data_IF_884488893488
#
_entry.id   IF_884488893488
#
_cell.length_a   1.000
_cell.length_b   1.000
_cell.length_c   1.000
_cell.angle_alpha   90.00
_cell.angle_beta   90.00
_cell.angle_gamma   90.00
#
_symmetry.space_group_name_H-M   'P 1'
#
loop_
_entity.id
_entity.type
_entity.pdbx_description
1 polymer ?
#
# COMPACT_ATOMS: atom_id res chain seq x y z
N UNK A 1 22.65 5.60 -4.96
CA UNK A 1 21.58 6.75 -4.76
C UNK A 1 20.36 6.83 -5.90
N UNK A 2 19.03 6.33 -5.47
CA UNK A 2 17.93 6.93 -6.07
C UNK A 2 17.93 8.43 -5.05
N UNK A 3 18.22 9.61 -5.99
CA UNK A 3 18.24 10.92 -5.10
C UNK A 3 17.08 10.89 -4.23
N UNK A 4 17.16 10.70 -3.05
CA UNK A 4 15.88 10.84 -2.56
C UNK A 4 15.91 12.74 -2.43
N UNK A 5 15.31 13.24 -2.94
CA UNK A 5 15.19 14.53 -2.85
C UNK A 5 14.66 15.27 -1.41
N UNK A 6 14.93 15.18 -0.52
CA UNK A 6 14.14 16.04 0.67
C UNK A 6 13.27 17.11 0.84
N UNK A 7 13.43 17.68 -0.15
CA UNK A 7 12.61 19.00 -0.66
C UNK A 7 11.25 18.80 -1.44
N UNK A 8 11.18 17.58 -1.69
CA UNK A 8 10.12 17.14 -2.68
C UNK A 8 9.26 15.90 -1.73
N UNK A 9 9.42 15.25 -1.04
CA UNK A 9 8.79 14.37 -0.16
C UNK A 9 7.82 15.05 1.02
N UNK A 10 6.52 14.08 0.98
CA UNK A 10 5.81 14.79 2.27
C UNK A 10 6.28 14.33 3.55
N UNK A 11 6.54 13.11 3.36
CA UNK A 11 7.50 12.49 4.60
C UNK A 11 8.74 11.94 4.42
N UNK A 12 9.60 12.01 4.79
CA UNK A 12 10.91 11.59 4.72
C UNK A 12 11.58 11.12 6.41
N UNK A 13 11.58 9.74 6.41
CA UNK A 13 12.18 8.78 7.33
C UNK A 13 13.71 8.35 7.02
N UNK A 14 14.42 8.71 8.05
CA UNK A 14 15.98 8.32 7.46
C UNK A 14 16.39 7.75 8.58
N UNK A 15 16.91 6.36 8.79
CA UNK A 15 17.51 5.36 9.67
C UNK A 15 17.05 5.67 10.80
N UNK A 16 15.40 5.53 10.95
CA UNK A 16 14.79 5.44 11.82
C UNK A 16 14.68 4.07 12.42
N UNK A 17 14.01 3.69 13.42
CA UNK A 17 13.17 2.57 14.12
C UNK A 17 12.73 2.44 15.02
N UNK A 18 11.66 1.57 15.12
CA UNK A 18 10.45 1.34 16.23
C UNK A 18 9.26 2.49 15.64
N UNK A 19 8.95 2.48 14.68
CA UNK A 19 7.93 3.30 13.83
C UNK A 19 6.79 2.76 13.27
N UNK A 20 5.77 3.14 14.06
CA UNK A 20 4.46 2.97 13.65
C UNK A 20 3.38 4.11 13.25
N UNK A 21 3.18 4.08 12.40
CA UNK A 21 1.92 4.88 11.32
C UNK A 21 0.75 4.48 11.14
N UNK A 22 -0.56 5.17 11.59
CA UNK A 22 -1.57 4.78 11.73
C UNK A 22 -2.76 5.95 10.81
N UNK A 23 -3.89 5.50 10.66
CA UNK A 23 -4.95 6.38 10.31
C UNK A 23 -4.41 7.52 9.54
N UNK A 24 -3.46 7.66 9.07
CA UNK A 24 -3.25 8.95 8.49
C UNK A 24 -3.68 9.28 7.25
N UNK A 25 -3.89 10.11 6.72
CA UNK A 25 -4.63 10.75 4.88
C UNK A 25 -3.02 11.50 4.78
N UNK A 26 -2.17 11.31 3.41
CA UNK A 26 -1.22 11.43 3.51
C UNK A 26 -1.11 12.13 1.67
N UNK A 27 -1.13 12.92 0.90
CA UNK A 27 -1.78 13.59 -0.22
C UNK A 27 -0.79 14.80 -0.66
N UNK A 28 -0.25 14.13 -1.24
CA UNK A 28 1.23 15.41 -1.91
C UNK A 28 0.22 16.46 -2.74
N UNK A 29 -0.57 16.29 -4.19
CA UNK A 29 -1.20 16.78 -4.95
C UNK A 29 -0.29 17.16 -5.92
N UNK A 30 -0.73 18.20 -6.69
CA UNK A 30 0.14 19.51 -7.13
C UNK A 30 -0.48 19.47 -8.92
N UNK A 31 0.15 20.84 -9.19
CA UNK A 31 -0.56 21.41 -10.51
C UNK A 31 0.42 20.78 -11.79
N UNK A 32 -0.38 20.65 -12.85
CA UNK A 32 -0.07 19.95 -14.39
C UNK A 32 1.27 19.54 -14.84
N UNK A 33 1.43 18.28 -14.01
CA UNK A 33 2.07 16.83 -15.00
C UNK A 33 2.57 16.90 -15.25
N UNK A 34 4.17 17.95 -15.82
CA UNK A 34 5.58 17.68 -16.53
C UNK A 34 6.22 17.96 -14.78
N UNK A 35 7.29 17.04 -14.85
CA UNK A 35 8.18 17.42 -13.65
C UNK A 35 7.80 17.42 -12.10
N UNK A 36 6.90 16.51 -12.21
CA UNK A 36 6.54 16.54 -10.66
C UNK A 36 7.12 15.38 -10.10
N UNK A 37 8.01 15.67 -9.21
CA UNK A 37 9.21 14.60 -8.27
C UNK A 37 8.12 14.44 -6.81
N UNK A 38 8.74 13.35 -6.19
CA UNK A 38 8.45 12.98 -4.88
C UNK A 38 7.16 12.19 -4.94
N UNK A 39 7.47 11.71 -3.50
CA UNK A 39 7.04 10.63 -2.91
C UNK A 39 5.95 11.17 -1.34
N UNK A 40 4.72 10.55 -1.27
CA UNK A 40 3.80 10.48 -0.18
C UNK A 40 4.95 10.72 1.20
N UNK A 41 5.41 9.02 1.31
CA UNK A 41 5.56 8.40 2.37
C UNK A 41 6.87 7.80 1.93
N UNK A 42 8.29 8.18 2.77
CA UNK A 42 9.58 7.62 2.65
C UNK A 42 10.32 7.20 3.29
N UNK A 43 10.80 6.04 3.53
CA UNK A 43 11.60 4.90 4.58
C UNK A 43 13.19 5.35 3.57
N UNK A 44 13.74 5.63 3.78
CA UNK A 44 15.11 6.01 3.41
C UNK A 44 16.06 5.84 3.52
N UNK A 45 17.92 5.05 2.98
CA UNK A 45 18.89 5.34 3.90
C UNK A 45 19.59 4.50 4.85
N UNK A 46 18.47 3.17 5.63
CA UNK A 46 18.22 2.96 6.62
C UNK A 46 17.32 3.08 7.00
N UNK A 47 17.02 1.66 8.11
CA UNK A 47 15.73 1.37 8.73
C UNK A 47 15.57 0.39 9.63
N UNK A 48 14.23 0.11 10.49
CA UNK A 48 13.84 -1.64 10.97
C UNK A 48 12.78 -1.11 11.73
N UNK A 49 11.67 -2.34 11.96
CA UNK A 49 10.78 -2.68 12.82
C UNK A 49 10.23 -1.26 12.48
N UNK A 50 9.19 -1.16 11.42
CA UNK A 50 8.52 -0.14 10.78
C UNK A 50 7.35 -0.31 10.52
N UNK A 51 6.20 0.03 10.63
CA UNK A 51 4.80 -0.37 10.41
C UNK A 51 4.03 0.80 9.99
N UNK A 52 3.44 0.65 8.86
CA UNK A 52 2.26 1.27 7.99
C UNK A 52 1.36 0.49 8.36
N UNK A 53 0.18 0.96 8.86
CA UNK A 53 -1.51 -0.02 8.90
C UNK A 53 -2.23 1.29 9.01
N UNK A 54 -3.58 1.09 8.03
CA UNK A 54 -4.09 1.90 8.06
C UNK A 54 -4.41 3.36 7.57
N UNK A 55 -3.44 3.48 6.94
CA UNK A 55 -3.22 4.88 6.32
C UNK A 55 -3.92 4.92 5.05
N UNK A 56 -3.78 6.58 4.14
CA UNK A 56 -4.82 6.41 2.73
C UNK A 56 -3.48 7.50 2.13
N UNK A 57 -2.65 6.81 1.18
CA UNK A 57 -1.82 7.52 0.44
C UNK A 57 -2.20 7.84 -0.79
N UNK A 58 -2.20 9.06 -1.65
CA UNK A 58 -2.38 8.82 -2.61
C UNK A 58 -1.62 10.28 -3.15
N UNK A 59 -1.75 10.47 -4.48
CA UNK A 59 -1.05 11.63 -5.30
C UNK A 59 -0.24 12.10 -5.41
N UNK A 60 0.44 11.13 -5.09
CA UNK A 60 2.34 11.25 -5.21
C UNK A 60 2.57 11.91 -6.54
N UNK A 61 3.84 12.78 -6.90
CA UNK A 61 4.86 12.82 -8.10
C UNK A 61 5.45 11.94 -8.53
N UNK A 62 5.84 10.70 -7.66
CA UNK A 62 6.37 9.53 -8.26
C UNK A 62 6.09 8.60 -7.32
N UNK A 63 6.27 8.12 -6.39
CA UNK A 63 5.83 6.34 -5.96
C UNK A 63 4.86 7.23 -4.50
N UNK A 64 3.20 6.67 -4.26
CA UNK A 64 2.72 6.67 -3.10
C UNK A 64 3.63 6.76 -1.80
N UNK A 65 4.62 5.83 -1.87
CA UNK A 65 5.18 4.66 -0.86
C UNK A 65 6.70 4.62 -1.26
N UNK A 66 7.84 5.23 -0.68
CA UNK A 66 9.12 4.53 -1.07
C UNK A 66 9.40 3.53 0.12
N UNK A 67 10.36 2.32 0.10
CA UNK A 67 10.98 2.06 1.19
C UNK A 67 12.33 1.04 0.34
N UNK A 68 13.35 2.27 0.72
CA UNK A 68 14.76 2.65 0.24
C UNK A 68 16.29 2.47 0.77
N UNK A 69 17.05 1.52 0.49
CA UNK A 69 18.62 1.26 1.05
C UNK A 69 18.54 -0.02 2.20
N UNK A 70 19.56 0.29 3.12
CA UNK A 70 19.49 -0.69 4.03
C UNK A 70 18.50 -1.23 4.73
N UNK A 71 16.78 -1.66 4.93
CA UNK A 71 15.86 -1.31 5.62
C UNK A 71 15.40 -3.12 5.54
N UNK A 72 15.10 -3.52 6.64
CA UNK A 72 14.26 -4.79 7.26
C UNK A 72 13.76 -4.64 8.14
N UNK A 73 12.39 -5.44 8.34
CA UNK A 73 11.11 -5.64 9.11
C UNK A 73 10.55 -4.92 9.04
N UNK A 74 9.93 -4.27 7.74
CA UNK A 74 8.77 -3.38 7.39
C UNK A 74 7.40 -4.53 7.17
N UNK A 75 6.28 -3.84 7.91
CA UNK A 75 5.10 -4.12 7.55
C UNK A 75 3.89 -2.77 7.06
N UNK A 76 3.30 -3.38 5.62
CA UNK A 76 2.56 -2.25 5.21
C UNK A 76 0.73 -3.12 4.83
N UNK A 77 0.37 -2.18 5.72
CA UNK A 77 -1.21 -3.30 5.93
C UNK A 77 -2.54 -2.54 6.20
N UNK A 78 -3.43 -3.07 5.75
CA UNK A 78 -4.55 -2.30 6.03
C UNK A 78 -4.69 -0.80 5.26
N UNK A 79 -3.79 -0.59 4.29
CA UNK A 79 -3.52 0.91 3.85
C UNK A 79 -4.18 0.86 2.08
N UNK A 80 -4.57 1.92 1.75
CA UNK A 80 -5.26 2.27 1.24
C UNK A 80 -3.62 3.15 0.04
N UNK A 81 -3.30 2.43 -1.17
CA UNK A 81 -2.47 3.14 -2.15
C UNK A 81 -3.32 3.55 -3.42
N UNK A 82 -3.48 4.38 -3.73
CA UNK A 82 -4.20 5.09 -4.79
C UNK A 82 -3.49 6.18 -5.68
N UNK A 83 -4.22 6.34 -7.11
CA UNK A 83 -4.19 7.63 -7.72
C UNK A 83 -2.92 8.62 -7.53
N UNK A 84 -1.62 7.40 -8.45
CA UNK A 84 -0.07 8.73 -8.14
C UNK A 84 -0.60 9.51 -9.44
N UNK A 85 -0.01 10.59 -9.08
CA UNK A 85 -0.30 12.07 -9.74
C UNK A 85 1.21 12.26 -11.24
N UNK A 86 1.08 11.54 -11.46
CA UNK A 86 2.16 11.53 -13.03
C UNK A 86 1.72 11.57 -14.60
N UNK A 87 2.54 12.44 -14.96
CA UNK A 87 1.99 12.68 -16.68
C UNK A 87 3.34 11.57 -17.39
N UNK A 88 4.52 12.10 -16.79
CA UNK A 88 5.85 11.41 -17.96
C UNK A 88 6.39 10.58 -16.64
N UNK A 89 6.15 10.41 -15.45
CA UNK A 89 6.47 9.12 -14.63
C UNK A 89 5.55 8.42 -14.55
N UNK A 90 6.06 6.86 -14.23
CA UNK A 90 5.35 6.20 -14.03
C UNK A 90 4.46 6.44 -12.65
N UNK A 91 3.14 6.77 -12.18
CA UNK A 91 2.71 7.29 -11.50
C UNK A 91 2.30 5.93 -10.62
N UNK A 92 2.27 5.77 -9.20
CA UNK A 92 2.88 4.25 -8.95
C UNK A 92 2.47 4.02 -7.32
N UNK A 93 1.95 2.65 -6.74
CA UNK A 93 2.02 2.60 -6.17
C UNK A 93 2.55 2.49 -4.86
N UNK A 94 3.99 1.63 -4.54
CA UNK A 94 4.77 1.52 -3.30
C UNK A 94 6.03 1.08 -4.23
N UNK A 95 7.16 1.66 -4.45
CA UNK A 95 8.26 0.88 -4.65
C UNK A 95 8.92 0.56 -3.60
N UNK A 96 9.36 -0.81 -3.77
CA UNK A 96 10.52 -1.21 -2.48
C UNK A 96 11.90 -1.56 -3.07
N UNK A 97 12.78 -0.89 -2.31
CA UNK A 97 14.04 -1.59 -3.34
C UNK A 97 15.16 0.04 -3.44
N UNK A 98 16.63 -0.34 -3.76
CA UNK A 98 17.59 0.49 -4.08
C UNK A 98 18.51 0.36 -4.77
N UNK A 99 19.52 0.97 -5.37
CA UNK A 99 20.49 0.81 -6.07
C UNK A 99 21.54 0.09 -5.45
N UNK A 100 21.59 -0.05 -4.46
CA UNK A 100 22.43 -0.67 -3.52
C UNK A 100 22.31 -1.87 -1.85
N UNK A 101 22.95 -2.43 -1.57
CA UNK A 101 22.11 -3.15 -0.35
C UNK A 101 21.39 -3.66 -0.10
N UNK A 102 20.79 -4.44 -1.24
CA UNK A 102 19.32 -5.07 -1.90
C UNK A 102 19.70 -6.35 -1.24
N UNK A 103 20.47 -7.16 -1.02
CA UNK A 103 20.73 -8.60 -0.05
C UNK A 103 20.37 -8.23 1.51
N UNK A 104 20.29 -7.18 1.96
CA UNK A 104 20.36 -6.64 3.43
C UNK A 104 18.67 -6.60 3.39
N UNK A 105 18.01 -6.19 2.58
CA UNK A 105 16.62 -5.93 2.39
C UNK A 105 15.69 -7.28 2.48
N UNK A 106 15.70 -7.64 4.04
CA UNK A 106 15.03 -8.61 4.22
C UNK A 106 13.33 -8.53 5.07
N UNK A 107 12.67 -9.36 5.21
CA UNK A 107 11.37 -9.11 5.87
C UNK A 107 10.64 -7.93 5.28
N UNK A 108 10.35 -7.86 4.46
CA UNK A 108 9.05 -6.98 3.78
C UNK A 108 7.81 -7.14 3.42
N UNK A 109 7.47 -7.39 4.70
CA UNK A 109 5.60 -7.78 4.37
C UNK A 109 4.33 -6.29 3.33
N UNK A 110 3.52 -6.90 2.97
CA UNK A 110 2.90 -6.03 2.30
C UNK A 110 1.31 -6.84 1.80
N UNK A 111 0.92 -6.70 2.99
CA UNK A 111 -0.72 -7.37 3.20
C UNK A 111 -2.00 -6.87 3.23
N UNK A 112 -3.16 -7.05 2.49
CA UNK A 112 -3.82 -6.79 3.30
C UNK A 112 -4.26 -5.07 2.74
N UNK A 113 -3.74 -3.99 2.07
CA UNK A 113 -3.80 -3.31 1.26
C UNK A 113 -4.79 -3.64 0.27
N UNK A 114 -5.22 -2.03 -0.17
CA UNK A 114 -6.17 -1.79 -1.65
C UNK A 114 -5.32 -0.84 -2.15
N UNK A 115 -4.80 -1.60 -3.47
CA UNK A 115 -3.88 -0.54 -4.47
C UNK A 115 -5.20 -0.20 -5.58
N UNK A 116 -5.12 0.77 -5.77
CA UNK A 116 -6.08 1.51 -6.80
C UNK A 116 -6.12 2.47 -7.75
N UNK A 117 -6.04 2.51 -9.20
CA UNK A 117 -6.22 3.82 -10.00
C UNK A 117 -5.24 4.36 -10.60
N UNK A 118 -3.78 2.99 -10.48
CA UNK A 118 -2.16 3.45 -10.30
C UNK A 118 -1.88 2.93 -11.77
N UNK A 119 -0.82 3.58 -12.40
CA UNK A 119 0.13 2.86 -13.42
C UNK A 119 0.70 1.47 -13.34
N UNK A 120 1.32 1.42 -12.62
CA UNK A 120 2.21 -0.02 -11.97
C UNK A 120 2.68 -0.15 -10.35
N UNK A 121 3.61 -0.91 -10.07
CA UNK A 121 4.20 -1.01 -8.74
C UNK A 121 3.04 -1.17 -8.04
N UNK A 122 2.24 -2.02 -7.47
CA UNK A 122 1.09 -2.48 -6.78
C UNK A 122 1.21 -3.61 -6.14
N UNK A 123 2.32 -3.64 -5.51
CA UNK A 123 3.69 -3.20 -5.30
C UNK A 123 4.29 -3.52 -6.45
N UNK A 124 5.59 -2.83 -6.34
CA UNK A 124 7.20 -3.43 -7.08
C UNK A 124 8.33 -3.11 -5.75
N UNK A 125 8.82 -4.95 -5.66
CA UNK A 125 9.32 -5.25 -4.84
C UNK A 125 10.85 -5.95 -5.64
N UNK A 126 11.77 -5.21 -4.75
CA UNK A 126 13.14 -5.40 -5.05
C UNK A 126 14.32 -5.60 -3.94
N UNK A 127 14.51 -7.04 -3.68
CA UNK A 127 14.65 -7.37 -1.64
C UNK A 127 15.18 -9.00 -1.84
N UNK A 128 15.74 -8.90 -0.80
CA UNK A 128 16.40 -9.99 -0.79
C UNK A 128 15.02 -11.18 -0.25
N UNK A 129 14.90 -10.74 0.50
CA UNK A 129 13.02 -11.73 0.59
C UNK A 129 11.87 -10.53 1.20
N UNK A 130 10.91 -11.33 1.23
CA UNK A 130 9.74 -10.36 1.49
C UNK A 130 8.18 -11.26 1.18
N UNK A 131 6.93 -10.55 0.96
CA UNK A 131 5.73 -11.30 1.37
C UNK A 131 4.44 -10.27 0.42
N UNK A 132 3.99 -10.65 -0.52
CA UNK A 132 2.19 -9.59 -0.88
C UNK A 132 1.68 -10.50 -1.13
N UNK A 133 0.66 -10.24 0.23
CA UNK A 133 0.20 -11.43 0.72
C UNK A 133 -1.23 -10.91 0.89
N UNK A 134 -2.59 -11.16 0.42
CA UNK A 134 -3.70 -10.89 0.60
C UNK A 134 -4.51 -9.24 0.06
N UNK A 135 -3.91 -8.69 -1.09
CA UNK A 135 -3.85 -7.52 -1.41
C UNK A 135 -4.98 -7.68 -2.45
N UNK A 136 -5.77 -6.36 -2.47
CA UNK A 136 -6.95 -5.97 -3.48
C UNK A 136 -5.92 -5.01 -4.37
N UNK A 137 -6.14 -5.49 -5.50
CA UNK A 137 -4.71 -4.90 -6.66
C UNK A 137 -6.15 -4.18 -8.17
N UNK A 138 -6.53 -3.48 -7.86
CA UNK A 138 -6.97 -2.60 -9.00
C UNK A 138 -7.32 -1.42 -10.06
N UNK A 139 -7.35 -1.73 -11.28
CA UNK A 139 -7.58 -1.02 -12.14
C UNK A 139 -6.13 0.00 -12.73
N UNK A 140 -5.15 -0.92 -12.56
CA UNK A 140 -3.55 -0.44 -13.62
C UNK A 140 -4.06 -0.18 -14.64
N UNK A 141 -3.06 0.65 -15.19
CA UNK A 141 -2.57 0.78 -16.75
C UNK A 141 -1.91 0.21 -17.53
N UNK A 142 -0.48 -0.25 -16.53
CA UNK A 142 0.85 -1.03 -17.24
C UNK A 142 0.69 -2.31 -17.24
N UNK A 143 0.79 -2.52 -15.63
CA UNK A 143 1.44 -3.88 -14.89
C UNK A 143 1.06 -3.96 -13.48
N UNK A 144 0.83 -4.32 -13.01
CA UNK A 144 -0.06 -4.32 -11.79
C UNK A 144 1.37 -4.81 -10.19
N UNK A 145 1.35 -5.80 -10.44
CA UNK A 145 2.89 -6.13 -9.34
C UNK A 145 3.82 -6.60 -9.97
N UNK A 146 4.77 -6.39 -8.98
CA UNK A 146 6.27 -6.37 -9.63
C UNK A 146 7.50 -6.96 -8.96
N UNK A 147 7.89 -8.04 -9.27
CA UNK A 147 9.29 -8.34 -8.58
C UNK A 147 10.23 -8.16 -9.68
N UNK A 148 11.66 -7.40 -9.16
CA UNK A 148 13.03 -7.62 -9.91
C UNK A 148 13.90 -8.38 -9.02
N UNK A 149 14.97 -9.24 -10.04
CA UNK A 149 16.19 -9.53 -9.57
C UNK A 149 16.34 -11.04 -8.21
N UNK A 150 17.54 -10.93 -8.03
CA UNK A 150 17.74 -12.81 -7.44
C UNK A 150 16.78 -12.96 -5.65
N UNK A 151 15.70 -13.09 -5.72
CA UNK A 151 14.90 -12.83 -4.55
C UNK A 151 14.35 -13.76 -4.43
N UNK A 152 13.95 -14.10 -2.60
CA UNK A 152 12.79 -14.68 -2.50
C UNK A 152 11.67 -14.38 -1.86
N UNK A 153 10.41 -14.32 -2.54
CA UNK A 153 9.38 -14.04 -2.31
C UNK A 153 8.47 -14.55 -2.27
N UNK A 154 6.99 -14.81 -1.58
CA UNK A 154 6.07 -15.48 -1.83
C UNK A 154 4.87 -14.32 -2.20
N UNK A 155 4.47 -14.46 -3.05
CA UNK A 155 2.97 -14.00 -3.32
C UNK A 155 1.75 -15.04 -3.57
N UNK A 156 0.78 -14.65 -2.60
CA UNK A 156 -0.16 -15.28 -2.02
C UNK A 156 -1.49 -14.78 -1.90
N UNK A 157 -2.68 -15.39 -2.41
CA UNK A 157 -3.84 -14.71 -2.23
C UNK A 157 -4.33 -13.28 -2.76
N UNK A 158 -3.71 -12.84 -3.57
CA UNK A 158 -3.98 -11.36 -3.67
C UNK A 158 -5.28 -11.57 -4.79
N UNK A 159 -5.72 -10.38 -4.92
CA UNK A 159 -7.16 -10.17 -5.69
C UNK A 159 -6.70 -9.22 -6.51
N UNK A 160 -6.42 -9.12 -8.13
CA UNK A 160 -6.13 -8.63 -9.03
C UNK A 160 -7.73 -8.47 -10.14
N UNK A 161 -7.84 -7.04 -9.80
CA UNK A 161 -9.50 -6.88 -10.40
C UNK A 161 -9.09 -5.95 -10.86
N UNK A 162 -9.57 -6.26 -12.90
CA UNK A 162 -9.53 -5.20 -13.95
C UNK A 162 -10.41 -3.61 -14.02
N UNK A 163 -9.82 -2.38 -14.63
CA UNK A 163 -10.53 -1.30 -14.59
C UNK A 163 -10.76 -0.96 -15.85
N UNK A 164 -11.84 0.24 -16.15
CA UNK A 164 -11.31 1.05 -17.49
C UNK A 164 -10.01 1.35 -17.43
N UNK A 165 -8.78 1.55 -16.83
CA UNK A 165 -7.49 1.93 -17.49
C UNK A 165 -7.02 0.99 -18.34
N UNK A 166 -7.07 -0.26 -17.84
CA UNK A 166 -6.33 -1.44 -18.27
C UNK A 166 -7.10 -1.03 -20.14
N UNK A 167 -7.45 -0.88 -20.41
CA UNK A 167 -8.37 -1.04 -21.90
C UNK A 167 -7.67 0.05 -22.90
N UNK A 168 -6.58 1.17 -22.47
CA UNK A 168 -6.45 2.29 -22.94
C UNK A 168 -5.27 1.95 -24.34
N UNK A 169 -4.41 1.07 -24.15
CA UNK A 169 -3.81 0.89 -25.12
C UNK A 169 -3.21 -0.26 -26.36
N UNK A 170 -4.50 -1.32 -26.11
CA UNK A 170 -4.00 -2.76 -26.82
C UNK A 170 -2.77 -3.65 -26.34
N UNK A 171 -2.41 -3.19 -24.93
CA UNK A 171 -1.70 -3.58 -24.15
C UNK A 171 -1.86 -3.93 -22.60
N UNK A 172 -2.44 -5.22 -22.79
CA UNK A 172 -2.83 -5.72 -21.19
C UNK A 172 -1.46 -6.28 -20.94
N UNK A 173 -0.76 -5.92 -20.22
CA UNK A 173 0.22 -6.42 -19.53
C UNK A 173 0.20 -6.79 -18.30
N UNK A 174 1.16 -7.84 -17.84
CA UNK A 174 1.07 -8.60 -16.62
C UNK A 174 0.37 -7.83 -14.92
N UNK A 175 -0.98 -9.06 -14.89
CA UNK A 175 -0.73 -8.55 -13.02
C UNK A 175 0.27 -8.88 -12.14
N UNK A 176 1.24 -9.91 -12.55
CA UNK A 176 2.59 -9.77 -12.06
C UNK A 176 3.84 -10.10 -13.12
N UNK A 177 4.48 -9.39 -12.92
CA UNK A 177 5.88 -9.37 -13.70
C UNK A 177 6.95 -9.32 -13.08
N UNK A 178 8.24 -10.01 -13.72
CA UNK A 178 9.27 -10.78 -13.06
C UNK A 178 10.19 -9.72 -14.05
N UNK A 179 11.19 -8.71 -13.43
CA UNK A 179 12.06 -8.21 -14.33
C UNK A 179 13.35 -8.23 -14.33
N UNK A 180 13.94 -8.06 -15.28
CA UNK A 180 15.25 -7.71 -15.14
C UNK A 180 16.06 -9.12 -14.66
N UNK A 181 16.07 -10.15 -15.97
CA UNK A 181 16.99 -11.16 -15.88
C UNK A 181 17.97 -11.23 -17.37
N UNK A 182 18.12 -10.01 -17.62
CA UNK A 182 19.36 -9.58 -19.05
C UNK A 182 20.78 -9.01 -18.07
N UNK A 183 21.35 -10.11 -18.49
CA UNK A 183 23.21 -9.47 -17.90
C UNK A 183 23.52 -8.24 -18.53
N UNK A 184 22.63 -7.90 -20.02
CA UNK A 184 23.01 -6.42 -20.57
C UNK A 184 22.48 -4.92 -19.74
N UNK A 185 21.70 -5.48 -18.51
CA UNK A 185 20.73 -4.24 -18.51
C UNK A 185 21.52 -3.59 -17.20
N UNK A 186 21.96 -2.08 -16.98
CA UNK A 186 22.73 -1.16 -16.45
C UNK A 186 22.35 -1.34 -15.15
N UNK A 187 20.76 -2.17 -14.69
CA UNK A 187 19.90 -1.77 -13.51
C UNK A 187 20.38 -3.21 -12.78
N UNK A 188 21.28 -4.43 -13.40
CA UNK A 188 21.34 -5.12 -12.67
C UNK A 188 22.88 -5.10 -11.72
N UNK A 189 23.54 -4.21 -12.55
CA UNK A 189 24.84 -3.91 -11.67
C UNK A 189 24.28 -2.60 -10.41
N UNK A 190 23.06 -2.63 -10.07
CA UNK A 190 23.11 -1.78 -9.05
C UNK A 190 22.55 -2.71 -7.72
N UNK A 191 22.38 -4.21 -8.10
CA UNK A 191 21.98 -5.23 -6.60
C UNK A 191 23.31 -6.07 -6.74
N UNK A 192 24.20 -6.37 -7.20
CA UNK A 192 25.64 -6.83 -6.98
C UNK A 192 24.88 -8.39 -6.81
N UNK A 193 24.14 -8.81 -7.04
CA UNK A 193 23.69 -9.81 -6.21
C UNK A 193 23.07 -11.18 -7.20
N UNK A 194 23.62 -11.75 -8.05
CA UNK A 194 23.49 -13.25 -8.81
C UNK A 194 22.72 -14.17 -8.57
N UNK A 195 21.67 -14.02 -8.18
CA UNK A 195 20.32 -15.57 -7.42
C UNK A 195 19.48 -15.48 -8.66
N UNK A 196 18.81 -16.28 -8.62
CA UNK A 196 18.20 -16.65 -9.27
C UNK A 196 16.71 -16.69 -8.49
N UNK A 197 15.51 -15.67 -9.19
CA UNK A 197 14.37 -15.82 -8.32
C UNK A 197 13.89 -16.98 -7.75
N UNK A 198 13.37 -16.91 -6.52
CA UNK A 198 13.14 -18.09 -5.95
C UNK A 198 11.32 -17.94 -5.55
N UNK A 199 10.01 -18.08 -5.80
CA UNK A 199 9.22 -17.60 -5.61
C UNK A 199 7.89 -18.67 -5.25
N UNK A 200 7.20 -18.22 -4.20
CA UNK A 200 6.11 -19.41 -3.63
C UNK A 200 4.86 -18.75 -4.29
N UNK A 201 4.23 -19.29 -4.76
CA UNK A 201 2.94 -18.26 -5.66
C UNK A 201 2.26 -19.29 -5.76
N UNK A 202 0.82 -18.91 -4.91
CA UNK A 202 -0.39 -19.68 -4.53
C UNK A 202 -1.70 -18.76 -4.08
N UNK A 203 -3.20 -19.53 -5.03
CA UNK A 203 -4.02 -18.68 -4.26
C UNK A 203 -4.71 -17.67 -5.11
N UNK A 204 -3.68 -16.52 -5.58
CA UNK A 204 -3.77 -15.66 -6.43
C UNK A 204 -5.12 -15.65 -7.71
N UNK A 205 -5.67 -14.56 -7.43
CA UNK A 205 -6.33 -14.69 -9.02
C UNK A 205 -7.20 -13.40 -9.34
N UNK A 206 -6.97 -13.57 -10.50
CA UNK A 206 -6.88 -12.21 -11.60
C UNK A 206 -7.23 -12.67 -13.14
N UNK A 207 -7.77 -11.69 -13.86
CA UNK A 207 -8.38 -11.82 -15.21
C UNK A 207 -7.93 -12.77 -15.97
N UNK A 208 -6.21 -13.01 -16.18
CA UNK A 208 -5.35 -14.03 -17.07
C UNK A 208 -5.45 -15.13 -16.45
N UNK A 209 -6.10 -15.42 -14.83
CA UNK A 209 -5.97 -16.90 -14.87
C UNK A 209 -6.91 -17.68 -15.94
N UNK A 210 -5.84 -18.56 -16.42
CA UNK A 210 -6.68 -19.82 -17.66
C UNK A 210 -7.32 -20.42 -16.87
N UNK A 211 -8.92 -19.95 -17.44
CA UNK A 211 -10.06 -20.46 -16.82
C UNK A 211 -9.85 -22.04 -17.35
N UNK A 212 -9.40 -22.84 -18.12
CA UNK A 212 -9.17 -24.28 -18.30
C UNK A 212 -8.33 -24.72 -17.03
N UNK A 213 -7.07 -24.50 -16.75
CA UNK A 213 -6.23 -24.64 -15.60
C UNK A 213 -6.63 -24.16 -14.13
N UNK A 214 -6.93 -23.35 -13.89
CA UNK A 214 -6.85 -22.82 -12.77
C UNK A 214 -5.69 -22.23 -12.31
N UNK A 215 -4.44 -22.68 -12.78
CA UNK A 215 -3.34 -22.30 -12.31
C UNK A 215 -2.81 -20.57 -12.17
N UNK A 216 -3.30 -20.45 -10.92
CA UNK A 216 -2.32 -18.79 -10.30
C UNK A 216 -1.56 -18.53 -11.16
N UNK A 217 -0.30 -19.74 -11.32
CA UNK A 217 1.10 -19.44 -11.93
C UNK A 217 1.04 -18.79 -13.41
N UNK A 218 -0.38 -18.87 -13.72
CA UNK A 218 -0.51 -18.15 -15.25
C UNK A 218 -0.46 -16.67 -15.34
N UNK A 219 -0.54 -16.26 -14.01
CA UNK A 219 -1.12 -14.96 -13.77
C UNK A 219 0.56 -13.96 -13.88
N UNK A 220 1.97 -14.86 -13.75
CA UNK A 220 3.09 -14.25 -13.98
C UNK A 220 3.99 -14.47 -15.65
N UNK A 221 4.02 -13.19 -15.51
CA UNK A 221 5.05 -13.27 -17.15
C UNK A 221 6.29 -12.55 -16.81
N UNK A 222 7.55 -12.83 -17.24
CA UNK A 222 8.54 -12.98 -17.63
C UNK A 222 9.06 -12.30 -18.75
N UNK A 223 9.71 -10.49 -17.84
CA UNK A 223 10.23 -10.11 -19.12
C UNK A 223 11.52 -10.28 -19.51
N UNK A 224 11.58 -10.93 -20.89
CA UNK A 224 13.29 -11.07 -21.27
C UNK A 224 13.24 -10.21 -22.54
N UNK A 225 14.81 -9.98 -22.24
CA UNK A 225 15.83 -8.58 -22.58
C UNK A 225 14.92 -7.22 -22.89
N UNK A 226 14.93 -6.42 -23.50
CA UNK A 226 14.05 -4.83 -23.80
C UNK A 226 12.82 -5.20 -24.56
N UNK A 227 12.61 -6.43 -24.54
CA UNK A 227 11.00 -6.96 -25.14
C UNK A 227 10.01 -7.23 -24.00
N UNK A 228 9.04 -6.50 -23.88
CA UNK A 228 8.24 -6.90 -22.78
C UNK A 228 7.70 -8.46 -23.27
N UNK A 229 7.02 -10.04 -22.34
CA UNK A 229 6.01 -10.70 -22.69
C UNK A 229 5.24 -10.18 -22.38
N UNK A 230 4.01 -10.01 -23.74
CA UNK A 230 2.89 -9.26 -23.56
C UNK A 230 1.67 -10.44 -23.57
N UNK A 231 0.35 -9.79 -22.83
CA UNK A 231 -0.53 -10.36 -23.13
C UNK A 231 -1.68 -10.26 -24.75
N UNK A 232 -1.93 -11.07 -25.08
CA UNK A 232 -2.58 -11.11 -26.83
C UNK A 232 -4.25 -10.42 -26.43
N UNK A 233 -4.26 -9.54 -27.85
CA UNK A 233 -5.30 -9.01 -27.79
C UNK A 233 -5.16 -9.20 -29.36
N UNK A 234 -6.44 -9.53 -29.80
CA UNK A 234 -6.77 -9.29 -30.90
C UNK A 234 -5.51 -10.45 -31.92
N UNK A 235 -5.01 -11.88 -31.40
CA UNK A 235 -4.63 -12.90 -31.88
C UNK A 235 -3.50 -12.62 -32.54
N UNK A 236 -2.56 -11.45 -32.16
CA UNK A 236 -1.03 -11.16 -32.53
C UNK A 236 -0.25 -10.87 -31.38
N UNK A 237 0.28 -11.78 -30.32
CA UNK A 237 1.56 -11.73 -29.37
C UNK A 237 1.56 -12.91 -28.62
N UNK A 238 2.33 -13.81 -28.28
CA UNK A 238 2.90 -14.90 -27.43
C UNK A 238 3.05 -14.42 -26.35
N UNK A 239 2.68 -15.72 -25.62
CA UNK A 239 2.99 -15.76 -23.64
C UNK A 239 4.37 -15.64 -23.53
N UNK A 240 4.80 -15.61 -22.60
CA UNK A 240 6.00 -15.81 -21.86
C UNK A 240 5.74 -16.15 -20.47
N UNK A 241 5.15 -16.75 -19.95
CA UNK A 241 5.01 -17.65 -18.52
C UNK A 241 6.19 -17.81 -17.86
N UNK A 242 6.07 -17.10 -16.84
CA UNK A 242 7.23 -17.09 -15.83
C UNK A 242 7.94 -18.39 -15.70
N UNK A 243 8.72 -18.86 -16.12
CA UNK A 243 9.32 -20.38 -16.05
C UNK A 243 9.22 -21.20 -14.99
N UNK A 244 8.99 -22.27 -14.61
CA UNK A 244 8.57 -22.46 -13.42
C UNK A 244 10.01 -23.51 -12.52
N UNK A 245 11.12 -23.14 -13.56
CA UNK A 245 12.30 -22.65 -12.42
C UNK A 245 12.26 -22.31 -11.24
N UNK A 246 11.38 -20.92 -10.94
CA UNK A 246 11.78 -19.85 -10.52
C UNK A 246 10.66 -20.45 -9.14
N UNK A 247 9.66 -21.19 -9.73
CA UNK A 247 8.81 -21.79 -8.66
C UNK A 247 9.19 -22.60 -7.19
N UNK A 248 9.48 -22.20 -6.54
CA UNK A 248 9.29 -22.57 -4.89
C UNK A 248 8.05 -23.66 -4.38
N UNK A 249 7.75 -24.51 -4.03
CA UNK A 249 6.94 -25.58 -3.16
C UNK A 249 6.37 -25.55 -2.25
N UNK A 250 7.03 -24.62 -1.16
CA UNK A 250 6.87 -24.24 0.16
C UNK A 250 6.98 -22.80 0.43
N UNK A 251 6.11 -22.17 1.12
CA UNK A 251 6.20 -21.01 1.69
C UNK A 251 7.45 -20.45 2.68
N UNK A 252 7.96 -19.84 2.64
CA UNK A 252 8.84 -18.99 3.61
C UNK A 252 8.36 -19.34 5.34
N UNK A 253 9.34 -19.37 5.55
CA UNK A 253 8.85 -19.40 7.63
C UNK A 253 9.09 -18.19 7.57
N UNK A 254 8.10 -17.96 8.16
CA UNK A 254 8.32 -15.91 8.38
C UNK A 254 8.20 -15.74 10.07
N UNK A 255 9.10 -14.81 10.20
CA UNK A 255 9.35 -14.37 11.52
C UNK A 255 8.06 -14.22 12.68
N UNK A 256 7.58 -13.06 11.87
CA UNK A 256 6.01 -13.05 11.82
C UNK A 256 5.10 -13.48 11.44
N UNK A 257 4.00 -14.16 11.41
CA UNK A 257 2.76 -14.81 10.85
C UNK A 257 1.73 -14.07 10.12
N UNK A 258 1.42 -14.06 8.92
CA UNK A 258 0.68 -13.35 8.56
C UNK A 258 -0.31 -14.39 8.18
N UNK A 259 -1.91 -13.45 8.68
CA UNK A 259 -2.99 -14.37 8.93
C UNK A 259 -3.20 -14.01 7.28
N UNK A 260 -3.45 -15.13 6.63
CA UNK A 260 -3.74 -15.24 5.57
C UNK A 260 -5.55 -15.18 5.31
N UNK A 261 -6.21 -13.83 4.81
CA UNK A 261 -7.41 -13.68 3.69
C UNK A 261 -7.01 -14.71 2.25
N UNK A 262 -8.00 -15.82 2.05
CA UNK A 262 -8.27 -16.02 0.83
C UNK A 262 -8.50 -14.78 -0.47
N UNK A 263 -8.00 -14.92 -1.24
CA UNK A 263 -8.28 -13.66 -2.18
C UNK A 263 -9.96 -13.43 -2.76
N UNK A 264 -10.58 -15.02 -3.06
CA UNK A 264 -12.32 -14.66 -2.96
C UNK A 264 -13.44 -14.08 -1.92
N UNK A 265 -12.33 -14.07 -0.44
CA UNK A 265 -12.93 -13.28 0.50
C UNK A 265 -12.41 -11.87 1.07
N UNK A 266 -11.62 -11.51 0.16
CA UNK A 266 -10.54 -9.67 0.34
C UNK A 266 -11.60 -9.00 0.55
N UNK A 267 -12.56 -8.97 -0.49
CA UNK A 267 -13.27 -7.65 -0.62
C UNK A 267 -14.37 -7.83 0.53
N UNK A 268 -15.22 -8.76 0.86
CA UNK A 268 -15.68 -8.61 2.67
C UNK A 268 -14.90 -8.27 3.29
N UNK A 269 -13.45 -8.30 3.64
CA UNK A 269 -12.78 -7.91 4.82
C UNK A 269 -12.24 -6.55 4.42
N UNK A 270 -11.64 -6.19 3.60
CA UNK A 270 -11.00 -4.40 3.23
C UNK A 270 -12.60 -3.96 2.58
N UNK A 271 -13.30 -4.00 2.21
CA UNK A 271 -14.37 -2.94 1.38
C UNK A 271 -15.12 -2.86 2.38
N UNK A 272 -15.82 -3.65 3.46
CA UNK A 272 -16.50 -3.17 4.86
C UNK A 272 -16.12 -1.77 5.19
N UNK A 273 -17.08 -1.76 5.73
CA UNK A 273 -16.88 -0.10 6.47
C UNK A 273 -15.66 -0.46 7.98
N UNK A 274 -14.74 0.90 7.48
CA UNK A 274 -13.41 0.63 8.47
C UNK A 274 -12.44 -0.47 8.31
N UNK A 275 -12.27 -1.49 6.86
CA UNK A 275 -12.00 -1.93 6.84
C UNK A 275 -10.44 -1.99 5.76
N UNK A 276 -10.31 -0.99 5.28
CA UNK A 276 -8.79 -0.59 4.84
C UNK A 276 -8.76 1.01 4.99
N UNK A 277 -7.88 1.82 4.55
CA UNK A 277 -7.05 2.97 4.44
C UNK A 277 -7.69 4.11 5.89
N UNK A 278 -7.30 5.13 5.75
CA UNK A 278 -7.66 5.82 7.02
C UNK A 278 -8.92 6.03 7.48
N UNK A 279 -9.27 4.61 8.05
CA UNK A 279 -10.77 4.05 8.18
C UNK A 279 -11.46 4.41 9.09
N UNK A 280 -10.89 5.31 10.53
CA UNK A 280 -11.23 5.25 11.55
C UNK A 280 -10.22 6.18 12.30
N UNK A 281 -10.76 7.14 13.44
CA UNK A 281 -10.37 7.89 14.06
C UNK A 281 -11.11 7.47 15.17
N UNK A 282 -11.10 8.67 16.59
CA UNK A 282 -11.48 8.85 18.17
C UNK A 282 -12.44 10.18 17.51
N UNK A 283 -13.28 9.60 18.49
CA UNK A 283 -14.68 10.79 18.52
C UNK A 283 -13.85 11.69 19.79
N UNK A 284 -14.55 12.93 19.78
CA UNK A 284 -14.36 13.88 21.03
C UNK A 284 -14.74 12.80 22.36
N UNK A 285 -15.57 11.73 22.36
CA UNK A 285 -15.36 10.96 23.70
C UNK A 285 -14.40 9.64 23.49
N UNK A 286 -13.60 10.05 22.75
CA UNK A 286 -12.70 8.65 22.69
C UNK A 286 -12.91 7.29 22.28
N UNK A 287 -14.28 7.61 21.15
CA UNK A 287 -14.73 6.06 20.76
C UNK A 287 -14.47 6.30 19.45
N UNK A 288 -13.82 5.11 19.10
CA UNK A 288 -13.50 5.06 17.55
C UNK A 288 -14.74 4.59 16.46
N UNK A 289 -14.50 5.78 15.26
CA UNK A 289 -15.55 6.07 14.31
C UNK A 289 -14.99 6.48 12.76
N UNK A 290 -15.91 5.78 12.11
CA UNK A 290 -15.85 6.16 10.89
C UNK A 290 -14.97 6.97 9.71
N UNK A 291 -14.08 7.23 9.39
CA UNK A 291 -13.05 7.94 9.05
C UNK A 291 -12.77 8.09 7.40
N UNK A 292 -13.72 7.43 6.43
CA UNK A 292 -13.04 7.75 4.91
C UNK A 292 -13.18 8.88 4.75
N UNK A 293 -12.67 9.71 4.28
CA UNK A 293 -12.76 10.52 3.48
C UNK A 293 -13.40 10.75 2.02
N UNK A 294 -13.76 11.46 1.18
CA UNK A 294 -14.89 11.82 -0.39
C UNK A 294 -13.09 11.00 -1.15
N UNK A 295 -12.07 11.34 -1.03
CA UNK A 295 -11.34 10.88 -2.06
C UNK A 295 -11.38 8.91 -1.55
N UNK A 296 -11.25 8.45 0.03
CA UNK A 296 -11.42 6.88 0.48
C UNK A 296 -12.67 6.56 -0.41
N UNK A 297 -13.52 7.28 -0.13
CA UNK A 297 -14.67 6.53 -0.37
C UNK A 297 -15.28 6.60 -1.80
N UNK A 298 -14.33 7.66 -2.79
CA UNK A 298 -14.57 7.47 -4.29
C UNK A 298 -13.75 6.41 -4.52
N UNK A 299 -12.78 6.20 -3.99
CA UNK A 299 -11.98 4.72 -5.08
C UNK A 299 -12.57 3.56 -4.18
N UNK A 300 -12.89 3.23 -3.30
CA UNK A 300 -14.12 2.06 -2.61
C UNK A 300 -15.08 1.94 -3.58
N UNK A 301 -15.57 3.11 -3.84
CA UNK A 301 -16.74 3.30 -5.18
C UNK A 301 -16.58 2.40 -6.67
N UNK A 302 -15.06 3.16 -6.80
CA UNK A 302 -14.58 2.67 -8.19
C UNK A 302 -14.58 1.02 -8.34
N UNK A 303 -14.04 0.78 -7.51
CA UNK A 303 -13.57 -0.53 -7.28
C UNK A 303 -14.70 -1.42 -7.31
N UNK A 304 -15.81 -1.26 -6.23
CA UNK A 304 -17.11 -1.62 -6.65
C UNK A 304 -18.08 -1.63 -8.24
N UNK A 305 -17.81 -0.46 -8.20
CA UNK A 305 -18.47 -0.22 -9.67
C UNK A 305 -17.76 -0.82 -11.12
N UNK A 306 -16.40 -1.12 -11.02
CA UNK A 306 -15.56 -1.18 -11.34
C UNK A 306 -15.45 -0.03 -12.70
N UNK A 307 -15.03 1.09 -11.75
CA UNK A 307 -15.26 2.85 -12.31
C UNK A 307 -13.68 3.21 -12.46
N UNK A 308 -13.61 4.52 -12.27
CA UNK A 308 -11.97 4.90 -11.92
C UNK A 308 -11.33 5.19 -13.36
N UNK A 309 -10.53 6.17 -13.20
CA UNK A 309 -9.37 6.58 -14.80
C UNK A 309 -8.17 7.04 -13.56
N UNK A 310 -6.93 6.85 -15.17
CA UNK A 310 -5.73 7.51 -14.40
C UNK A 310 -6.07 9.17 -14.03
N UNK A 311 -5.44 9.61 -13.00
CA UNK A 311 -5.81 10.54 -12.31
C UNK A 311 -4.33 11.58 -13.42
N UNK A 312 -4.74 12.46 -13.66
CA UNK A 312 -4.46 13.55 -14.37
C UNK A 312 -4.08 15.27 -13.65
N UNK A 313 -4.95 15.30 -12.73
CA UNK A 313 -4.27 16.18 -11.49
C UNK A 313 -6.05 15.97 -10.47
N UNK A 314 -5.40 16.53 -9.13
CA UNK A 314 -6.61 16.84 -8.13
C UNK A 314 -8.30 16.73 -8.69
N UNK A 315 -8.31 18.07 -9.85
CA UNK A 315 -9.40 19.02 -9.83
C UNK A 315 -10.23 17.34 -10.85
N UNK A 316 -9.20 16.85 -11.64
CA UNK A 316 -10.12 15.36 -12.79
C UNK A 316 -10.83 14.71 -11.82
N UNK A 317 -10.89 14.55 -10.28
CA UNK A 317 -11.23 13.25 -9.80
C UNK A 317 -11.95 14.09 -8.58
N UNK A 318 -12.46 15.46 -8.83
CA UNK A 318 -13.21 16.77 -7.68
C UNK A 318 -12.72 17.73 -7.25
N UNK A 319 -11.49 17.33 -7.01
CA UNK A 319 -11.08 18.33 -6.15
C UNK A 319 -10.06 18.22 -4.63
N UNK A 320 -9.61 19.06 -4.45
CA UNK A 320 -9.25 18.39 -2.44
C UNK A 320 -10.59 18.44 -1.29
N UNK A 321 -10.13 17.18 -0.93
CA UNK A 321 -11.31 17.05 0.23
C UNK A 321 -10.89 18.05 1.35
N UNK A 322 -12.46 18.57 1.94
CA UNK A 322 -12.00 19.78 2.96
C UNK A 322 -13.19 19.32 4.27
N UNK A 323 -12.71 19.36 5.24
CA UNK A 323 -13.35 18.63 6.46
C UNK A 323 -13.90 19.85 6.81
N UNK A 324 -15.71 19.57 7.11
CA UNK A 324 -16.63 20.50 7.12
C UNK A 324 -16.95 20.38 9.03
N UNK A 325 -15.97 19.61 9.92
CA UNK A 325 -16.60 19.14 10.90
C UNK A 325 -17.91 18.09 10.74
N UNK A 326 -18.38 17.12 12.08
CA UNK A 326 -19.13 16.16 11.91
C UNK A 326 -19.11 15.03 10.96
N UNK A 327 -17.67 14.39 10.47
CA UNK A 327 -17.89 13.64 9.22
C UNK A 327 -18.30 14.47 8.71
N UNK A 328 -18.38 15.39 8.05
CA UNK A 328 -18.79 16.26 6.48
C UNK A 328 -17.31 16.46 5.71
N UNK A 329 -18.05 16.65 4.83
CA UNK A 329 -16.74 16.74 3.91
C UNK A 329 -17.21 17.77 2.47
N UNK A 330 -16.53 18.44 1.53
CA UNK A 330 -16.64 18.84 0.43
C UNK A 330 -15.20 18.60 -0.77
N UNK A 331 -15.48 18.44 -2.02
CA UNK A 331 -14.56 18.90 -3.06
C UNK A 331 -14.61 20.26 -3.20
N UNK A 332 -13.52 20.70 -3.21
CA UNK A 332 -12.52 22.03 -3.76
C UNK A 332 -11.83 22.18 -4.15
N UNK A 333 -11.99 22.64 -5.75
CA UNK A 333 -11.22 22.59 -6.55
C UNK A 333 -9.38 23.10 -6.35
N UNK A 334 -8.44 22.68 -6.64
CA UNK A 334 -7.25 23.48 -5.90
C UNK A 334 -6.74 24.83 -6.35
N UNK A 335 -7.35 25.35 -7.37
CA UNK A 335 -7.11 26.77 -7.47
C UNK A 335 -7.58 27.54 -5.99
N UNK A 336 -8.94 27.05 -5.97
CA UNK A 336 -9.70 27.66 -4.74
C UNK A 336 -9.23 26.99 -3.15
N UNK A 337 -8.63 26.13 -3.16
CA UNK A 337 -7.49 25.36 -2.33
C UNK A 337 -6.66 25.87 -1.81
N UNK A 338 -6.16 26.22 -2.74
CA UNK A 338 -4.87 26.87 -2.16
C UNK A 338 -4.82 28.61 -2.02
N UNK A 339 -5.65 28.75 -2.57
CA UNK A 339 -5.93 30.47 -2.60
C UNK A 339 -6.94 30.53 -1.39
N UNK A 340 -7.21 30.01 -0.41
CA UNK A 340 -7.77 29.65 0.48
C UNK A 340 -7.41 29.07 2.29
N UNK A 341 -6.30 28.55 1.75
CA UNK A 341 -5.56 27.57 2.48
C UNK A 341 -5.90 27.77 4.20
N UNK A 342 -5.63 28.92 4.53
CA UNK A 342 -5.69 29.73 5.54
C UNK A 342 -7.21 29.25 6.12
N UNK A 343 -8.12 29.36 5.32
CA UNK A 343 -9.31 29.25 6.40
C UNK A 343 -9.95 27.40 6.03
N UNK A 344 -8.95 26.29 5.50
CA UNK A 344 -8.81 25.28 5.96
C UNK A 344 -8.15 24.90 6.69
N UNK A 345 -7.24 25.60 7.47
CA UNK A 345 -6.48 24.68 8.42
C UNK A 345 -7.19 23.90 9.72
N UNK A 346 -7.07 23.42 10.07
CA UNK A 346 -7.56 22.51 10.80
C UNK A 346 -7.42 23.47 13.01
N UNK A 347 -9.20 23.62 13.30
CA UNK A 347 -9.36 23.84 14.24
C UNK A 347 -8.47 22.89 15.50
N UNK A 348 -7.93 23.66 16.55
CA UNK A 348 -7.72 22.30 17.56
C UNK A 348 -8.70 21.74 18.12
N UNK A 349 -9.05 20.49 18.05
CA UNK A 349 -9.50 19.41 18.79
C UNK A 349 -10.21 19.68 20.63
N UNK A 350 -11.15 19.15 20.79
CA UNK A 350 -11.20 19.22 22.41
C UNK A 350 -10.73 17.38 22.44
N UNK A 351 -9.78 17.14 23.58
CA UNK A 351 -9.52 16.03 23.73
C UNK A 351 -10.39 14.98 24.40
N UNK A 352 -10.63 14.00 24.38
CA UNK A 352 -11.59 12.84 25.32
C UNK A 352 -11.02 12.96 26.52
N UNK A 353 -11.64 13.03 27.47
CA UNK A 353 -11.78 12.53 28.92
C UNK A 353 -10.74 11.45 29.13
N UNK A 354 -9.98 11.21 30.30
CA UNK A 354 -8.60 10.67 30.44
C UNK A 354 -8.57 10.81 31.45
N UNK A 355 -9.06 10.42 32.42
CA UNK A 355 -9.11 10.90 33.99
C UNK A 355 -7.82 10.86 34.35
N UNK A 356 -7.48 9.90 34.69
CA UNK A 356 -5.82 9.27 35.28
C UNK A 356 -4.38 9.15 34.21
N UNK A 357 -4.75 10.12 32.92
CA UNK A 357 -4.04 10.17 31.83
C UNK A 357 -2.78 9.41 31.28
N UNK A 358 -3.46 8.03 31.30
CA UNK A 358 -2.88 7.06 30.64
C UNK A 358 -2.88 6.68 29.48
N UNK A 359 -3.78 7.15 28.83
CA UNK A 359 -3.69 7.43 27.06
C UNK A 359 -4.73 6.45 26.62
N UNK A 360 -5.81 6.00 27.59
CA UNK A 360 -6.95 5.03 27.48
C UNK A 360 -8.48 6.27 27.94
N UNK A 361 -9.42 6.54 26.86
CA UNK A 361 -10.49 7.17 27.65
C UNK A 361 -11.47 6.63 28.49
N UNK A 362 -11.78 7.49 29.69
CA UNK A 362 -12.89 7.09 30.68
C UNK A 362 -14.04 5.92 30.19
N UNK A 363 -14.38 6.50 28.65
CA UNK A 363 -15.46 5.55 27.94
C UNK A 363 -15.18 4.44 27.64
N UNK A 364 -13.78 4.28 27.15
CA UNK A 364 -13.23 2.28 27.11
C UNK A 364 -13.55 2.02 28.28
N UNK A 365 -12.54 2.96 29.51
CA UNK A 365 -12.15 1.96 30.28
C UNK A 365 -13.63 1.29 30.94
N UNK A 366 -14.68 2.07 31.00
CA UNK A 366 -15.76 2.25 31.97
C UNK A 366 -16.61 0.82 30.91
N UNK A 367 -16.40 0.86 29.59
CA UNK A 367 -17.17 -0.36 28.73
C UNK A 367 -16.63 -1.47 29.45
N UNK A 368 -15.33 -1.72 29.30
CA UNK A 368 -14.45 -2.78 29.69
C UNK A 368 -14.38 -3.38 31.11
N UNK A 369 -15.11 -2.54 32.05
CA UNK A 369 -14.43 -2.49 33.70
C UNK A 369 -12.74 -2.06 33.88
N UNK A 370 -12.53 -1.38 32.91
CA UNK A 370 -11.19 -1.12 33.51
C UNK A 370 -11.27 0.10 34.68
N UNK A 371 -9.83 0.47 35.32
CA UNK A 371 -10.28 1.41 36.29
C UNK A 371 -9.64 3.07 35.96
N UNK A 372 -10.32 3.89 35.18
CA UNK A 372 -10.12 5.37 34.94
C UNK A 372 -9.46 5.59 35.87
N UNK A 373 -9.12 5.78 37.10
CA UNK A 373 -8.45 5.84 38.12
C UNK A 373 -7.31 5.55 38.39
N UNK A 374 -6.67 4.87 37.73
CA UNK A 374 -5.70 4.03 38.11
C UNK A 374 -4.33 3.13 36.68
N UNK A 375 -4.06 4.26 36.49
CA UNK A 375 -3.24 4.69 34.97
C UNK A 375 -2.29 3.04 35.06
N UNK A 376 -1.88 2.07 36.01
CA UNK A 376 -1.11 1.26 36.15
C UNK A 376 -2.05 -0.36 35.42
N UNK A 377 -3.51 0.25 35.10
CA UNK A 377 -3.79 -1.26 34.31
C UNK A 377 -4.12 -1.18 33.07
N UNK A 378 -3.65 0.07 32.96
CA UNK A 378 -3.08 0.18 31.23
C UNK A 378 -1.65 -0.74 30.31
N UNK A 379 -1.18 -0.88 31.23
CA UNK A 379 -0.22 -1.96 31.11
C UNK A 379 -0.38 -3.26 31.41
N UNK A 380 -1.50 -3.68 32.09
CA UNK A 380 -2.23 -4.81 32.27
C UNK A 380 -2.27 -5.40 31.27
N UNK A 381 -3.06 -6.93 31.43
CA UNK A 381 -3.34 -7.48 30.20
C UNK A 381 -4.52 -8.90 30.43
N UNK A 382 -5.96 -7.74 30.70
CA UNK A 382 -6.74 -8.51 31.50
C UNK A 382 -7.58 -9.62 31.08
N UNK A 383 -7.33 -9.70 29.46
CA UNK A 383 -8.02 -11.22 28.94
C UNK A 383 -6.98 -12.22 28.54
N UNK A 384 -5.56 -11.97 29.02
CA UNK A 384 -3.98 -12.77 28.91
C UNK A 384 -3.90 -13.13 27.58
N UNK A 385 -4.15 -12.21 26.55
CA UNK A 385 -3.48 -13.02 24.84
C UNK A 385 -2.67 -12.27 24.65
N UNK A 386 -1.88 -11.51 25.71
CA UNK A 386 -0.40 -11.07 25.26
C UNK A 386 -0.28 -9.51 25.07
N UNK A 387 -1.07 -8.81 24.46
CA UNK A 387 -1.32 -7.27 24.43
C UNK A 387 -1.68 -6.61 26.01
N UNK A 388 -1.25 -5.25 25.97
CA UNK A 388 -1.63 -4.16 27.21
C UNK A 388 -3.05 -3.50 27.03
N UNK A 389 -3.86 -3.79 27.66
CA UNK A 389 -5.01 -3.14 27.75
C UNK A 389 -5.21 -1.97 26.82
N UNK A 390 -3.79 -0.88 26.62
CA UNK A 390 -3.81 0.56 25.82
C UNK A 390 -3.08 0.05 24.29
N UNK A 391 -2.83 -1.08 24.09
CA UNK A 391 -1.98 -1.95 23.03
C UNK A 391 -3.94 -2.29 21.90
N UNK A 392 -4.42 -2.69 22.96
CA UNK A 392 -5.86 -3.11 22.99
C UNK A 392 -6.92 -1.80 22.65
N UNK A 393 -6.92 -0.95 23.21
CA UNK A 393 -7.59 -0.05 23.27
C UNK A 393 -7.49 0.97 21.65
N UNK A 394 -5.44 0.99 21.28
CA UNK A 394 -5.27 1.25 20.17
C UNK A 394 -5.21 0.50 18.66
N UNK A 395 -5.82 -0.42 18.95
CA UNK A 395 -5.87 -1.76 17.90
C UNK A 395 -7.49 -1.61 17.74
N UNK A 396 -8.36 -0.89 18.64
CA UNK A 396 -10.10 -1.32 19.08
C UNK A 396 -10.21 -2.96 19.30
N UNK A 397 -9.39 -3.42 19.88
CA UNK A 397 -9.78 -5.08 19.98
C UNK A 397 -10.30 -5.03 21.62
N UNK A 398 -10.33 -6.18 22.30
CA UNK A 398 -10.64 -6.38 23.55
C UNK A 398 -9.74 -6.55 24.91
N UNK A 399 -9.55 -5.97 26.16
CA UNK A 399 -8.78 -5.92 27.25
C UNK A 399 -9.50 -7.13 28.13
#
# INVERSE_FOLDING_TARGET
MTTVNSQDEVFLFERCHDVTIRYLRIRKGGTKAKGQHGSCLVFAHGGKDIMVDHCSVSWSGDDNMEIAGDIKNITIQYTISSEGQSYDHAATGIFIGGLRNIENMTDISIHHNLFANSQNRDPLMKVASGDIVSNLIYNWSWWATGISGGMVVDIINNKYKAGPNLKRKGRNRGEVVLKDFDPTHKYIGATGVNRKASVFFEGNIGPHNDVSSRDSWDLMVEKVNKNWSYFNINGKRRKTIAPRSYQRKTRRALRFPITLTPADKLEDLLLRRGGVGASRRLSANGTWIENHDLVDRRVLKDYKNTEGTKLVNVDSVGGWPVYLGNNRYKYVLEKKFIRNLKKYQLNRGTPYLDSDSDGMPDVWEDKYGLNKNDKSDATGDMDGDGYDNLEEFLNATRP
#
